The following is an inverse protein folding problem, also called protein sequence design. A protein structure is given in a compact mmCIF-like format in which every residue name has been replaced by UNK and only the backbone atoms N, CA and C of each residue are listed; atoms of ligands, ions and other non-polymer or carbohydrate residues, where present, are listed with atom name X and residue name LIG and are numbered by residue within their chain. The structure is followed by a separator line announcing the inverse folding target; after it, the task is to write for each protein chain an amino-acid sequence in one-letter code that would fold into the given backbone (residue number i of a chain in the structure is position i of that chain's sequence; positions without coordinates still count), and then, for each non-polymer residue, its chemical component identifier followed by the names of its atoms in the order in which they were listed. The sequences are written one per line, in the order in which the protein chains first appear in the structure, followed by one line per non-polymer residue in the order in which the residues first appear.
data_IF_360378492213
#
_entry.id   IF_360378492213
#
_cell.length_a   1.000
_cell.length_b   1.000
_cell.length_c   1.000
_cell.angle_alpha   90.00
_cell.angle_beta   90.00
_cell.angle_gamma   90.00
#
_symmetry.space_group_name_H-M   'P 1'
#
loop_
_entity.id
_entity.type
_entity.pdbx_description
1 polymer ?
#
# COMPACT_ATOMS: atom_id res chain seq x y z
N UNK A 1 12.79 11.69 13.66
CA UNK A 1 11.24 11.72 12.29
C UNK A 1 11.12 9.63 12.72
N UNK A 2 9.79 9.34 12.91
CA UNK A 2 9.91 7.98 13.03
C UNK A 2 9.74 7.68 11.87
N UNK A 3 10.40 6.08 11.14
CA UNK A 3 11.03 5.69 9.81
C UNK A 3 9.95 5.97 9.05
N UNK A 4 8.94 5.42 10.03
CA UNK A 4 7.10 5.36 9.03
C UNK A 4 6.79 6.66 8.29
N UNK A 5 7.35 7.99 8.67
CA UNK A 5 6.73 9.32 8.37
C UNK A 5 7.50 9.75 7.02
N UNK A 6 8.19 9.14 6.36
CA UNK A 6 9.18 9.39 4.91
C UNK A 6 8.19 8.86 4.00
N UNK A 7 6.72 8.07 4.40
CA UNK A 7 5.74 7.48 3.70
C UNK A 7 4.22 8.20 3.74
N UNK A 8 4.32 9.12 4.97
CA UNK A 8 3.04 10.05 4.52
C UNK A 8 2.94 10.83 3.28
N UNK A 9 1.45 11.27 2.91
CA UNK A 9 1.36 12.55 2.25
C UNK A 9 0.46 11.59 0.90
N UNK A 10 0.06 11.73 -0.38
CA UNK A 10 -0.25 11.89 -0.77
C UNK A 10 0.68 10.64 -2.44
N UNK A 11 -0.23 9.63 -3.17
CA UNK A 11 0.40 8.53 -3.61
C UNK A 11 -0.30 8.74 -4.92
N UNK A 12 -0.16 9.15 -5.81
CA UNK A 12 -1.08 8.46 -7.44
C UNK A 12 -0.35 7.48 -8.26
N UNK A 13 -1.07 6.33 -8.34
CA UNK A 13 -0.70 5.04 -8.94
C UNK A 13 -0.17 5.93 -10.39
N UNK A 14 1.15 4.83 -10.81
CA UNK A 14 1.11 4.78 -12.20
C UNK A 14 0.67 3.43 -12.94
N UNK A 15 -0.33 3.62 -13.63
CA UNK A 15 -1.00 2.17 -14.19
C UNK A 15 0.09 1.24 -15.21
N UNK A 16 0.84 2.50 -16.10
CA UNK A 16 1.16 2.38 -17.37
C UNK A 16 2.63 1.20 -16.80
N UNK A 17 3.34 1.92 -15.40
CA UNK A 17 4.28 1.04 -14.74
C UNK A 17 4.26 0.05 -13.75
N UNK A 18 2.91 -0.21 -13.39
CA UNK A 18 2.70 -1.42 -12.78
C UNK A 18 1.86 -2.62 -13.44
N UNK A 19 2.50 -3.97 -12.68
CA UNK A 19 2.19 -5.28 -13.09
C UNK A 19 1.88 -6.07 -12.73
N UNK A 20 0.29 -6.39 -12.76
CA UNK A 20 -0.46 -7.42 -11.71
C UNK A 20 -0.35 -8.80 -12.56
N UNK A 21 -0.34 -9.73 -11.50
CA UNK A 21 -0.49 -11.39 -11.99
C UNK A 21 -2.12 -11.72 -11.62
N UNK A 22 -2.58 -11.03 -10.44
CA UNK A 22 -3.79 -10.86 -9.85
C UNK A 22 -4.81 -10.28 -10.02
N UNK A 23 -6.24 -10.11 -10.64
CA UNK A 23 -6.32 -9.21 -11.58
C UNK A 23 -6.31 -8.12 -11.82
N UNK A 24 -6.80 -7.08 -12.29
CA UNK A 24 -6.78 -6.10 -13.41
C UNK A 24 -5.79 -4.45 -12.96
N UNK A 25 -5.00 -3.89 -13.30
CA UNK A 25 -4.51 -2.39 -13.03
C UNK A 25 -5.75 -1.47 -12.86
N UNK A 26 -5.92 -0.92 -11.98
CA UNK A 26 -6.94 0.22 -11.72
C UNK A 26 -6.36 1.42 -12.68
N UNK A 27 -7.78 1.92 -13.17
CA UNK A 27 -7.50 3.38 -14.34
C UNK A 27 -6.88 4.51 -13.42
N UNK A 28 -6.88 4.35 -12.01
CA UNK A 28 -6.48 5.15 -11.09
C UNK A 28 -6.62 4.74 -10.21
N UNK A 29 -5.59 5.18 -8.83
CA UNK A 29 -5.80 5.03 -7.64
C UNK A 29 -4.90 6.10 -6.91
N UNK A 30 -5.75 6.99 -5.77
CA UNK A 30 -5.32 8.29 -5.23
C UNK A 30 -5.00 7.27 -3.38
N UNK A 31 -3.85 6.99 -2.79
CA UNK A 31 -3.46 6.75 -1.73
C UNK A 31 -3.45 7.51 -1.14
N UNK A 32 -3.89 7.75 0.57
CA UNK A 32 -3.09 8.90 1.59
C UNK A 32 -2.87 7.94 2.57
N UNK A 33 -1.33 8.16 2.76
CA UNK A 33 -0.56 7.51 4.29
C UNK A 33 -0.75 8.49 5.42
N UNK A 34 -1.52 8.37 6.35
CA UNK A 34 -1.24 9.29 7.99
C UNK A 34 -0.89 8.61 9.08
N UNK A 35 -0.07 9.27 10.21
CA UNK A 35 -0.58 8.76 11.35
C UNK A 35 -1.69 9.07 11.87
N UNK A 36 -2.38 8.54 12.77
CA UNK A 36 -3.83 8.78 13.32
C UNK A 36 -3.92 7.67 14.24
N UNK A 37 -4.16 7.78 15.46
CA UNK A 37 -4.11 7.07 16.77
C UNK A 37 -2.92 6.45 17.04
N UNK A 38 -1.44 6.92 16.41
CA UNK A 38 -0.25 5.86 16.52
C UNK A 38 -0.58 4.51 15.76
N UNK A 39 -1.59 4.92 14.65
CA UNK A 39 -1.73 3.76 13.66
C UNK A 39 -1.40 4.34 12.58
N UNK A 40 -1.03 3.37 11.65
CA UNK A 40 -0.83 3.90 9.61
C UNK A 40 -2.58 3.92 9.56
N UNK A 41 -2.96 5.32 9.24
CA UNK A 41 -4.07 5.69 8.25
C UNK A 41 -3.71 5.26 6.96
N UNK A 42 -4.80 4.06 6.10
CA UNK A 42 -4.66 4.40 4.72
C UNK A 42 -5.74 4.68 4.18
N UNK A 43 -6.24 5.33 3.48
CA UNK A 43 -7.11 5.79 2.73
C UNK A 43 -6.99 6.00 1.55
N UNK A 44 -7.92 5.49 0.25
CA UNK A 44 -7.50 4.77 -1.04
C UNK A 44 -8.69 4.85 -1.72
N UNK A 45 -8.79 5.94 -3.22
CA UNK A 45 -9.79 6.58 -3.96
C UNK A 45 -9.34 5.65 -5.34
N UNK A 46 -9.66 4.91 -5.50
CA UNK A 46 -9.67 4.36 -6.58
C UNK A 46 -11.03 4.16 -7.57
N UNK A 47 -10.22 4.28 -9.14
CA UNK A 47 -11.23 4.01 -10.30
C UNK A 47 -10.80 2.72 -10.56
N UNK A 48 -11.12 1.37 -10.22
CA UNK A 48 -10.97 -0.02 -10.93
C UNK A 48 -10.77 0.16 -12.37
N UNK A 49 -10.69 -0.94 -13.01
CA UNK A 49 -9.98 -1.15 -14.53
C UNK A 49 -11.39 -1.01 -15.59
N UNK A 50 -12.72 -1.48 -14.93
CA UNK A 50 -13.83 -0.93 -15.69
C UNK A 50 -14.54 0.49 -15.04
N UNK A 51 -13.95 1.39 -14.36
CA UNK A 51 -14.40 2.67 -14.52
C UNK A 51 -14.99 2.51 -12.82
N UNK A 52 -15.61 1.58 -12.23
CA UNK A 52 -16.25 1.50 -11.11
C UNK A 52 -15.83 2.46 -9.91
N UNK A 53 -16.24 3.03 -9.14
CA UNK A 53 -15.37 4.03 -7.79
C UNK A 53 -15.51 3.01 -6.49
N UNK A 54 -13.93 2.88 -6.04
CA UNK A 54 -13.94 2.07 -4.70
C UNK A 54 -12.99 3.03 -3.67
N UNK A 55 -13.85 2.68 -2.47
CA UNK A 55 -13.16 3.62 -1.41
C UNK A 55 -12.47 2.60 -0.59
N UNK A 56 -11.55 2.70 -0.16
CA UNK A 56 -10.70 2.01 0.97
C UNK A 56 -10.49 2.83 2.31
N UNK A 57 -10.36 2.67 3.68
CA UNK A 57 -10.41 3.37 4.62
C UNK A 57 -10.09 2.81 5.70
N UNK A 58 -8.52 2.80 6.32
CA UNK A 58 -8.29 2.19 7.59
C UNK A 58 -7.60 2.09 8.16
N UNK A 59 -7.37 1.84 9.53
CA UNK A 59 -5.98 1.95 10.23
C UNK A 59 -5.71 0.55 10.70
N UNK A 60 -4.02 0.72 10.63
CA UNK A 60 -3.21 -0.35 10.60
C UNK A 60 -2.12 -0.34 11.85
N UNK A 61 -2.44 -1.17 13.18
CA UNK A 61 -1.53 -0.33 14.03
C UNK A 61 0.35 -0.70 13.50
N UNK A 62 1.10 -0.43 14.37
CA UNK A 62 2.48 -0.13 13.86
C UNK A 62 3.10 -1.34 15.20
N UNK A 63 3.67 -2.56 14.71
CA UNK A 63 3.68 -3.30 15.80
C UNK A 63 4.78 -4.84 14.68
N UNK A 64 5.37 -4.96 15.54
CA UNK A 64 6.46 -6.93 14.93
C UNK A 64 5.50 -7.81 15.45
N UNK A 65 5.48 -8.62 14.53
CA UNK A 65 4.33 -9.94 14.71
C UNK A 65 3.11 -10.27 15.03
N UNK A 66 2.81 -8.93 15.06
CA UNK A 66 0.80 -8.88 15.49
C UNK A 66 0.24 -9.14 14.50
N UNK A 67 -1.06 -9.28 14.64
CA UNK A 67 -2.04 -9.59 13.35
C UNK A 67 -2.23 -8.52 12.97
N UNK A 68 -2.50 -8.45 11.38
CA UNK A 68 -2.84 -6.79 10.55
C UNK A 68 -1.68 -5.75 11.53
N UNK A 69 -0.52 -5.91 11.45
CA UNK A 69 0.26 -4.76 11.66
C UNK A 69 1.18 -4.51 10.58
N UNK A 70 1.50 -2.81 10.44
CA UNK A 70 2.28 -2.47 9.77
C UNK A 70 3.96 -2.64 10.47
N UNK A 71 4.57 -2.65 9.98
CA UNK A 71 6.21 -3.20 10.10
C UNK A 71 7.10 -2.65 9.45
N UNK A 72 8.01 -1.53 10.28
CA UNK A 72 8.83 -0.86 9.84
C UNK A 72 10.24 -1.15 9.72
N UNK A 73 10.60 -1.84 8.74
CA UNK A 73 12.08 -2.55 8.46
C UNK A 73 13.07 -1.61 8.45
N UNK A 74 12.84 -0.50 7.84
CA UNK A 74 13.87 0.82 7.96
C UNK A 74 13.46 1.86 7.24
N UNK A 75 14.24 3.03 6.98
CA UNK A 75 13.61 4.71 6.52
C UNK A 75 13.06 4.36 5.15
N UNK A 76 12.85 3.37 4.28
CA UNK A 76 12.22 3.04 3.16
C UNK A 76 11.81 2.01 2.78
N UNK A 77 11.14 1.10 4.05
CA UNK A 77 10.95 -0.39 3.94
C UNK A 77 9.10 -0.41 4.84
N UNK A 78 8.66 -0.56 4.32
CA UNK A 78 7.30 -0.70 5.14
C UNK A 78 6.66 -2.59 4.74
N UNK A 79 6.52 -2.95 5.80
CA UNK A 79 5.76 -4.47 5.57
C UNK A 79 4.38 -4.44 6.49
N UNK A 80 3.35 -4.95 5.49
CA UNK A 80 2.11 -4.80 5.92
C UNK A 80 1.71 -6.38 5.69
N UNK A 81 1.46 -7.32 6.98
CA UNK A 81 0.77 -8.61 6.65
C UNK A 81 -0.53 -8.92 7.10
N UNK A 82 -1.70 -9.19 6.33
CA UNK A 82 -2.76 -9.68 6.20
C UNK A 82 -2.24 -10.99 6.99
N UNK A 83 -2.99 -11.51 8.02
CA UNK A 83 -3.43 -12.91 8.63
C UNK A 83 -4.87 -13.14 9.18
N UNK A 84 -5.44 -14.26 8.17
CA UNK A 84 -6.69 -14.83 8.23
C UNK A 84 -6.53 -16.44 8.93
N UNK A 85 -7.33 -16.46 10.15
CA UNK A 85 -6.89 -17.99 10.69
C UNK A 85 -5.29 -17.57 11.58
N UNK A 86 -4.91 -17.26 11.64
CA UNK A 86 -3.32 -17.23 12.24
C UNK A 86 -2.30 -17.39 11.09
N UNK A 87 -2.81 -17.87 9.58
CA UNK A 87 -1.55 -17.34 8.73
C UNK A 87 -2.11 -16.54 8.08
N UNK A 88 -0.85 -16.15 7.48
CA UNK A 88 -0.30 -15.27 6.90
C UNK A 88 -1.18 -15.44 5.20
N UNK A 89 -1.75 -14.55 4.77
CA UNK A 89 -2.88 -14.52 3.55
C UNK A 89 -2.06 -13.64 2.59
N UNK A 90 -1.40 -12.63 2.75
CA UNK A 90 -0.97 -11.82 1.83
C UNK A 90 -0.07 -11.40 2.64
N UNK A 91 0.96 -10.14 1.76
CA UNK A 91 1.92 -9.75 2.42
C UNK A 91 2.15 -8.11 1.29
N UNK A 92 2.19 -7.14 2.06
CA UNK A 92 2.08 -5.59 1.23
C UNK A 92 3.49 -5.19 1.78
N UNK A 93 4.54 -5.17 0.53
CA UNK A 93 5.60 -4.82 0.88
C UNK A 93 5.62 -3.05 0.30
N UNK A 94 6.20 -1.91 1.04
CA UNK A 94 6.27 -0.60 0.42
C UNK A 94 7.54 0.02 0.43
N UNK A 95 8.24 0.05 -0.84
CA UNK A 95 9.32 0.56 -0.61
C UNK A 95 10.06 1.62 -1.39
N UNK A 96 9.91 2.60 -0.71
CA UNK A 96 10.54 3.86 -1.42
C UNK A 96 11.88 4.00 -2.10
N UNK A 97 11.88 4.77 -2.99
CA UNK A 97 13.12 4.75 -3.55
C UNK A 97 13.72 6.25 -3.20
N UNK A 98 15.37 6.09 -3.42
CA UNK A 98 16.42 7.28 -3.18
C UNK A 98 15.65 8.55 -3.12
N UNK A 99 15.09 8.83 -4.48
CA UNK A 99 14.31 10.12 -4.79
C UNK A 99 13.21 10.61 -3.31
N UNK A 100 12.86 9.35 -2.57
CA UNK A 100 11.32 9.82 -1.57
C UNK A 100 10.62 10.15 -2.05
N UNK A 101 10.10 10.29 -4.16
CA UNK A 101 9.21 10.61 -4.48
C UNK A 101 8.42 9.58 -5.67
N UNK A 102 9.24 8.21 -5.33
CA UNK A 102 9.02 6.95 -5.89
C UNK A 102 8.21 5.58 -4.43
N UNK A 103 7.65 5.11 -4.97
CA UNK A 103 7.67 4.32 -4.13
C UNK A 103 6.67 2.98 -4.75
N UNK A 104 7.28 1.80 -4.50
CA UNK A 104 6.99 0.56 -5.42
C UNK A 104 6.46 -0.13 -4.50
N UNK A 105 4.86 -0.99 -4.42
CA UNK A 105 4.09 -1.60 -3.58
C UNK A 105 4.27 -2.87 -3.84
N UNK A 106 4.55 -3.69 -3.30
CA UNK A 106 4.68 -5.54 -4.10
C UNK A 106 3.65 -6.11 -2.86
N UNK A 107 2.15 -6.29 -3.61
CA UNK A 107 1.50 -7.04 -2.83
C UNK A 107 1.58 -8.14 -3.61
N UNK A 108 1.47 -9.75 -2.60
CA UNK A 108 1.61 -10.92 -2.88
C UNK A 108 0.71 -11.59 -1.91
N UNK A 109 0.15 -12.85 -2.34
CA UNK A 109 -0.72 -13.62 -1.40
C UNK A 109 -0.76 -14.91 -2.35
N UNK A 110 -1.55 -15.74 -1.59
CA UNK A 110 -2.07 -16.88 -2.50
C UNK A 110 -3.76 -16.85 -2.91
N UNK A 111 -4.35 -17.07 -4.18
CA UNK A 111 -5.55 -17.20 -4.82
C UNK A 111 -6.00 -18.34 -5.47
N UNK A 112 -7.09 -19.56 -4.87
CA UNK A 112 -7.10 -19.97 -5.70
C UNK A 112 -5.98 -21.44 -5.39
N UNK A 113 -5.18 -21.24 -4.51
CA UNK A 113 -4.70 -22.23 -4.26
C UNK A 113 -2.62 -21.94 -4.99
N UNK A 114 -3.04 -20.71 -5.71
CA UNK A 114 -1.61 -20.41 -6.35
C UNK A 114 -0.68 -18.98 -5.83
N UNK A 115 0.32 -19.26 -5.62
CA UNK A 115 1.04 -17.50 -5.66
C UNK A 115 0.70 -16.59 -6.86
N UNK A 116 0.49 -15.09 -6.27
CA UNK A 116 0.28 -14.25 -7.32
C UNK A 116 1.21 -13.24 -6.52
N UNK A 117 1.53 -12.25 -7.22
CA UNK A 117 2.37 -10.98 -7.29
C UNK A 117 1.78 -9.89 -8.14
N UNK A 118 1.53 -8.57 -7.17
CA UNK A 118 0.85 -7.51 -8.12
C UNK A 118 2.06 -6.67 -7.53
N UNK A 119 3.02 -5.23 -8.85
CA UNK A 119 3.63 -4.17 -8.47
C UNK A 119 2.81 -3.17 -8.47
N UNK A 120 2.67 -1.94 -8.32
CA UNK A 120 2.46 -1.32 -8.14
C UNK A 120 3.80 -0.21 -8.06
N UNK A 121 3.83 0.96 -8.61
CA UNK A 121 4.39 2.09 -8.59
C UNK A 121 3.38 3.39 -8.74
N UNK A 122 3.77 4.09 -7.33
CA UNK A 122 3.18 4.89 -6.80
C UNK A 122 4.20 6.22 -7.51
N UNK A 123 3.65 7.46 -7.75
CA UNK A 123 4.11 9.10 -7.71
C UNK A 123 4.09 9.55 -6.18
N UNK A 124 4.62 10.43 -5.52
CA UNK A 124 4.16 11.11 -4.39
C UNK A 124 3.53 12.60 -5.33
N UNK A 125 2.53 13.16 -4.70
CA UNK A 125 1.65 14.01 -5.21
C UNK A 125 1.45 15.36 -4.33
N UNK A 126 1.28 16.16 -4.80
CA UNK A 126 0.40 17.13 -3.83
C UNK A 126 -1.23 17.29 -4.03
N UNK A 127 -2.16 17.06 -2.68
CA UNK A 127 -3.19 16.89 -3.03
C UNK A 127 -3.26 18.55 -2.71
N UNK A 128 -3.59 19.22 -3.99
CA UNK A 128 -4.79 20.84 -3.88
C UNK A 128 -5.73 20.75 -2.62
N UNK A 129 -5.08 21.33 -1.65
CA UNK A 129 -5.96 21.58 -0.73
C UNK A 129 -7.74 22.26 -1.61
N UNK A 130 -8.83 21.50 -1.72
CA UNK A 130 -9.88 22.19 -2.68
C UNK A 130 -10.58 23.22 -1.32
#
# INVERSE_FOLDING_TARGET
MQPAHRFFGHWQLDPERSTYQYGEVPQSLLMTLEEREGALHIRMEIVGAHGAPITMDGLWPFGEGERNATEVLDERTLVHRLKQDGEVTSTIRRELWQDGLTMTVRHEGISEGEPWVNISLFVRVERALA
#
